data_IF_252405340877
#
_entry.id   IF_252405340877
#
_cell.length_a   1.000
_cell.length_b   1.000
_cell.length_c   1.000
_cell.angle_alpha   90.00
_cell.angle_beta   90.00
_cell.angle_gamma   90.00
#
_symmetry.space_group_name_H-M   'P 1'
#
loop_
_entity.id
_entity.type
_entity.pdbx_description
1 polymer ?
#
# COMPACT_ATOMS: atom_id res chain seq x y z
N UNK A 1 -54.96 -3.54 37.37
CA UNK A 1 -53.35 -3.16 36.78
C UNK A 1 -53.32 -3.56 35.64
N UNK A 2 -53.65 -4.50 34.31
CA UNK A 2 -53.49 -4.90 33.64
C UNK A 2 -53.87 -4.79 32.32
N UNK A 3 -54.99 -4.14 32.17
CA UNK A 3 -55.52 -3.40 30.93
C UNK A 3 -55.08 -2.66 29.97
N UNK A 4 -53.91 -1.64 30.64
CA UNK A 4 -53.09 -0.63 30.09
C UNK A 4 -52.11 -0.83 29.31
N UNK A 5 -51.78 -1.84 29.67
CA UNK A 5 -49.78 -2.37 29.35
C UNK A 5 -50.89 -3.32 27.39
N UNK A 6 -51.90 -4.07 27.60
CA UNK A 6 -52.09 -4.66 26.31
C UNK A 6 -52.79 -3.84 25.04
N UNK A 7 -52.82 -2.24 25.84
CA UNK A 7 -53.40 -1.30 24.68
C UNK A 7 -52.12 -0.44 24.36
N UNK A 8 -51.28 -0.35 24.87
CA UNK A 8 -50.01 0.56 24.29
C UNK A 8 -49.02 -0.52 23.66
N UNK A 9 -49.23 -2.05 23.34
CA UNK A 9 -48.65 -2.50 22.66
C UNK A 9 -49.32 -2.84 21.27
N UNK A 10 -50.60 -2.54 21.19
CA UNK A 10 -51.15 -2.95 19.65
C UNK A 10 -51.05 -1.47 19.01
N UNK A 11 -51.07 -0.16 20.20
CA UNK A 11 -50.44 1.19 19.20
C UNK A 11 -49.20 1.30 18.47
N UNK A 12 -48.18 0.44 19.18
CA UNK A 12 -47.19 0.43 18.58
C UNK A 12 -46.80 -0.31 17.65
N UNK A 13 -47.57 -1.18 17.73
CA UNK A 13 -47.21 -2.20 16.48
C UNK A 13 -48.02 -2.02 14.91
N UNK A 14 -48.86 -0.94 15.35
CA UNK A 14 -49.74 -0.46 14.17
C UNK A 14 -49.01 0.89 13.58
N UNK A 15 -48.54 1.59 14.75
CA UNK A 15 -47.21 2.75 13.98
C UNK A 15 -46.11 1.95 12.96
N UNK A 16 -45.85 0.87 13.67
CA UNK A 16 -44.83 0.37 13.28
C UNK A 16 -44.66 -0.76 11.62
N UNK A 17 -45.90 -1.21 11.48
CA UNK A 17 -46.10 -1.86 10.53
C UNK A 17 -46.25 -0.65 8.95
N UNK A 18 -46.15 0.67 9.16
CA UNK A 18 -47.12 1.33 8.33
C UNK A 18 -45.95 2.65 7.73
N UNK A 19 -45.12 2.55 8.84
CA UNK A 19 -44.15 3.42 8.52
C UNK A 19 -42.67 2.10 7.93
N UNK A 20 -43.10 0.85 8.02
CA UNK A 20 -42.25 0.02 7.31
C UNK A 20 -42.60 -0.11 6.11
N UNK A 21 -44.10 -0.32 5.40
CA UNK A 21 -44.18 -0.46 3.77
C UNK A 21 -44.10 0.86 3.13
N UNK A 22 -43.89 2.43 3.67
CA UNK A 22 -43.88 3.38 3.20
C UNK A 22 -41.88 3.92 2.79
N UNK A 23 -41.27 3.02 3.49
CA UNK A 23 -39.68 3.22 3.09
C UNK A 23 -39.10 2.13 2.27
N UNK A 24 -39.90 1.13 1.71
CA UNK A 24 -39.89 0.26 0.78
C UNK A 24 -40.05 0.49 -0.27
N UNK A 25 -40.77 2.02 -0.81
CA UNK A 25 -41.25 2.78 -2.03
C UNK A 25 -40.00 3.89 -2.57
N UNK A 26 -39.36 3.92 -1.89
CA UNK A 26 -38.07 4.65 -1.81
C UNK A 26 -37.08 4.54 -2.59
N UNK A 27 -36.82 3.08 -2.41
CA UNK A 27 -35.79 2.39 -3.25
C UNK A 27 -35.85 2.07 -4.35
N UNK A 28 -36.62 2.37 -4.93
CA UNK A 28 -36.77 1.94 -6.91
C UNK A 28 -36.79 3.55 -7.60
N UNK A 29 -36.20 4.62 -7.53
CA UNK A 29 -35.71 5.68 -8.16
C UNK A 29 -34.24 5.99 -8.04
N UNK A 30 -33.04 5.23 -8.36
CA UNK A 30 -31.92 5.69 -8.82
C UNK A 30 -31.45 4.77 -9.44
N UNK A 31 -32.13 4.96 -10.80
CA UNK A 31 -31.23 4.30 -12.18
C UNK A 31 -32.10 5.64 -12.74
N UNK A 32 -31.07 6.55 -13.71
CA UNK A 32 -29.48 6.53 -14.31
C UNK A 32 -29.06 7.51 -14.56
N UNK A 33 -27.70 7.82 -14.13
CA UNK A 33 -27.07 8.49 -14.75
C UNK A 33 -25.62 8.86 -13.90
N UNK A 34 -24.53 7.76 -14.18
CA UNK A 34 -23.41 8.44 -13.45
C UNK A 34 -22.36 7.68 -14.81
N UNK A 35 -21.92 8.45 -16.20
CA UNK A 35 -20.91 8.09 -16.98
C UNK A 35 -20.06 8.63 -16.45
N UNK A 36 -19.10 7.23 -16.08
CA UNK A 36 -17.90 6.95 -15.39
C UNK A 36 -16.91 7.69 -15.98
N UNK A 37 -16.79 8.91 -16.21
CA UNK A 37 -15.36 9.46 -16.96
C UNK A 37 -14.90 9.82 -15.52
N UNK A 38 -14.07 8.51 -14.98
CA UNK A 38 -13.06 8.15 -14.06
C UNK A 38 -11.86 9.23 -14.09
N UNK A 39 -11.38 10.23 -14.81
CA UNK A 39 -10.55 11.21 -14.93
C UNK A 39 -9.99 11.18 -13.58
N UNK A 40 -8.86 10.39 -13.27
CA UNK A 40 -8.23 10.02 -11.96
C UNK A 40 -7.14 11.55 -12.19
N UNK A 41 -7.71 12.02 -11.49
CA UNK A 41 -7.08 13.25 -10.94
C UNK A 41 -6.11 13.36 -10.01
N UNK A 42 -4.82 12.48 -10.71
CA UNK A 42 -3.70 13.17 -10.32
C UNK A 42 -3.37 14.17 -10.35
N UNK A 43 -2.70 15.05 -10.03
CA UNK A 43 -2.10 16.61 -9.87
C UNK A 43 -1.17 16.30 -11.26
N UNK A 44 -1.70 17.01 -11.86
CA UNK A 44 -1.06 16.78 -13.62
C UNK A 44 -0.01 17.49 -13.23
N UNK A 45 1.23 17.08 -13.09
CA UNK A 45 2.40 17.30 -13.07
C UNK A 45 2.69 18.37 -14.34
N UNK A 46 3.37 19.54 -14.63
CA UNK A 46 3.48 20.35 -15.57
C UNK A 46 4.26 19.43 -16.93
N UNK A 47 3.81 18.41 -17.32
CA UNK A 47 4.14 17.59 -18.58
C UNK A 47 3.31 17.91 -19.50
N UNK A 48 4.29 18.30 -20.54
CA UNK A 48 3.84 18.13 -22.20
C UNK A 48 3.25 16.94 -22.42
N UNK A 49 2.28 17.20 -23.29
CA UNK A 49 1.20 15.79 -23.49
C UNK A 49 2.42 15.17 -24.57
N UNK A 50 3.12 15.21 -24.99
CA UNK A 50 4.20 14.36 -25.93
C UNK A 50 4.79 13.59 -24.85
N UNK A 51 4.77 13.48 -23.36
CA UNK A 51 5.61 12.98 -22.37
C UNK A 51 4.57 12.65 -21.31
N UNK A 52 3.47 12.78 -21.57
CA UNK A 52 2.34 12.00 -20.87
C UNK A 52 2.22 10.51 -20.60
N UNK A 53 2.47 9.36 -21.76
CA UNK A 53 3.05 8.21 -21.91
C UNK A 53 4.40 8.19 -21.03
N UNK A 54 5.58 8.72 -21.16
CA UNK A 54 6.26 8.09 -20.05
C UNK A 54 6.20 9.01 -18.76
N UNK A 55 5.33 9.75 -18.34
CA UNK A 55 5.29 10.02 -17.00
C UNK A 55 4.03 8.89 -16.62
N UNK A 56 3.08 8.51 -16.88
CA UNK A 56 2.62 7.36 -16.93
C UNK A 56 3.60 6.18 -16.72
N UNK A 57 4.28 5.95 -17.68
CA UNK A 57 4.73 4.35 -17.26
C UNK A 57 5.72 4.01 -16.03
N UNK A 58 5.93 5.43 -15.43
CA UNK A 58 6.52 5.97 -14.21
C UNK A 58 5.94 5.89 -13.14
N UNK A 59 4.63 6.15 -13.02
CA UNK A 59 3.88 5.78 -11.67
C UNK A 59 3.39 4.88 -11.95
N UNK A 60 3.04 4.03 -13.38
CA UNK A 60 3.01 2.65 -13.02
C UNK A 60 4.12 2.20 -12.32
N UNK A 61 5.34 2.33 -12.51
CA UNK A 61 6.36 1.82 -11.27
C UNK A 61 6.00 1.52 -10.23
N UNK A 62 5.75 3.14 -10.27
CA UNK A 62 5.66 2.94 -8.12
C UNK A 62 4.32 2.78 -7.93
N UNK A 63 3.38 2.88 -8.38
CA UNK A 63 2.19 2.21 -8.14
C UNK A 63 2.38 0.26 -7.85
N UNK A 64 2.83 -0.45 -8.75
CA UNK A 64 3.05 -1.37 -8.76
C UNK A 64 3.81 -2.06 -7.46
N UNK A 65 4.84 -1.31 -7.03
CA UNK A 65 5.83 -1.38 -5.96
C UNK A 65 5.31 -1.28 -4.64
N UNK A 66 4.31 -0.55 -4.63
CA UNK A 66 3.84 0.41 -4.02
C UNK A 66 3.56 -0.43 -2.55
N UNK A 67 2.52 -1.48 -2.60
CA UNK A 67 2.02 -2.79 -1.87
C UNK A 67 3.17 -3.24 -1.05
N UNK A 68 4.65 -3.71 -1.52
CA UNK A 68 5.54 -4.19 -1.37
C UNK A 68 6.31 -3.62 0.00
N UNK A 69 5.60 -2.00 -0.11
CA UNK A 69 6.00 -1.50 1.49
C UNK A 69 5.67 -2.06 2.75
N UNK A 70 4.41 -2.49 2.42
CA UNK A 70 3.79 -2.89 3.68
C UNK A 70 4.86 -4.55 3.95
N UNK A 71 4.90 -5.64 2.55
CA UNK A 71 6.12 -6.37 2.91
C UNK A 71 7.32 -6.36 4.01
N UNK A 72 8.07 -5.07 2.75
CA UNK A 72 9.08 -4.87 3.25
C UNK A 72 9.12 -4.73 4.96
N UNK A 73 8.13 -3.92 5.90
CA UNK A 73 8.33 -3.33 6.89
C UNK A 73 7.29 -4.70 7.81
N UNK A 74 6.93 -5.89 6.94
CA UNK A 74 6.51 -6.60 8.16
C UNK A 74 8.35 -7.83 8.00
N UNK A 75 8.28 -7.50 7.08
CA UNK A 75 10.17 -8.87 6.76
C UNK A 75 11.40 -8.02 7.81
N UNK A 76 11.20 -6.71 7.81
CA UNK A 76 12.06 -5.75 8.46
C UNK A 76 11.54 -6.17 10.31
N UNK A 77 10.25 -5.76 10.72
CA UNK A 77 10.13 -6.67 12.03
C UNK A 77 10.30 -8.15 12.41
N UNK A 78 9.98 -8.95 11.82
CA UNK A 78 10.45 -9.98 11.94
C UNK A 78 11.77 -10.30 11.98
N UNK A 79 12.43 -9.98 11.26
CA UNK A 79 14.34 -10.11 11.09
C UNK A 79 14.39 -9.20 12.55
N UNK A 80 14.32 -8.38 12.99
CA UNK A 80 14.35 -7.58 14.16
C UNK A 80 14.18 -8.34 15.55
N UNK A 81 12.65 -8.92 15.46
CA UNK A 81 12.75 -10.01 16.67
C UNK A 81 13.43 -11.18 16.34
N UNK A 82 13.66 -11.58 15.45
CA UNK A 82 14.89 -12.53 15.37
C UNK A 82 16.31 -12.28 15.50
N UNK A 83 16.83 -10.98 15.59
CA UNK A 83 17.77 -9.90 16.28
C UNK A 83 17.99 -10.14 17.75
N UNK A 84 17.10 -9.67 18.05
CA UNK A 84 16.73 -10.02 19.43
C UNK A 84 16.42 -11.39 20.15
N UNK A 85 16.16 -12.21 19.57
CA UNK A 85 16.00 -13.55 20.28
C UNK A 85 17.59 -13.77 19.87
N UNK A 86 18.46 -14.01 19.19
CA UNK A 86 19.90 -14.56 18.08
C UNK A 86 20.99 -13.89 19.61
N UNK A 87 20.67 -12.36 20.06
CA UNK A 87 21.34 -11.53 20.82
C UNK A 87 21.56 -12.60 22.25
N UNK A 88 20.06 -12.72 22.61
CA UNK A 88 19.86 -13.49 23.90
C UNK A 88 20.02 -14.94 23.99
N UNK A 89 20.40 -15.72 23.04
CA UNK A 89 20.76 -16.88 22.91
C UNK A 89 22.18 -17.50 23.66
N UNK A 90 22.66 -18.38 24.27
CA UNK A 90 23.51 -19.06 24.61
C UNK A 90 23.89 -20.56 24.49
N UNK A 91 24.83 -20.48 23.67
CA UNK A 91 26.06 -19.48 23.03
C UNK A 91 25.43 -18.84 22.00
N UNK A 92 26.14 -17.50 22.04
CA UNK A 92 25.24 -16.71 20.44
C UNK A 92 26.02 -17.10 19.40
N UNK A 93 25.20 -17.61 18.54
CA UNK A 93 24.85 -17.72 17.28
C UNK A 93 25.68 -16.37 15.95
N UNK A 94 26.91 -16.03 16.10
CA UNK A 94 27.74 -14.91 15.31
C UNK A 94 27.17 -15.18 13.97
N UNK A 95 27.32 -16.09 13.10
CA UNK A 95 26.76 -15.87 11.89
C UNK A 95 25.68 -15.73 11.47
N UNK A 96 24.59 -16.22 12.15
CA UNK A 96 23.23 -16.23 11.95
C UNK A 96 22.71 -15.08 12.63
N UNK A 97 23.57 -14.24 13.32
CA UNK A 97 23.30 -12.66 13.59
C UNK A 97 23.33 -11.79 12.77
N UNK A 98 25.08 -12.45 11.92
CA UNK A 98 25.45 -11.59 11.45
C UNK A 98 24.66 -11.48 9.94
N UNK A 99 23.86 -12.11 9.24
CA UNK A 99 23.25 -12.47 8.11
C UNK A 99 21.54 -12.03 8.43
N UNK A 100 21.18 -12.33 9.36
CA UNK A 100 19.76 -11.49 10.13
C UNK A 100 20.04 -10.18 10.00
N UNK A 101 21.35 -9.43 10.16
CA UNK A 101 21.90 -8.33 10.41
C UNK A 101 21.93 -7.62 8.61
N UNK A 102 22.38 -8.39 8.30
CA UNK A 102 22.40 -7.86 6.69
C UNK A 102 21.05 -7.92 5.83
N UNK A 103 20.08 -9.05 6.18
CA UNK A 103 18.62 -9.13 5.24
C UNK A 103 17.80 -7.59 5.77
N UNK A 104 18.19 -7.23 7.37
CA UNK A 104 17.34 -6.36 7.58
C UNK A 104 18.19 -4.77 6.51
N UNK A 105 19.26 -4.74 6.68
CA UNK A 105 19.96 -3.71 5.96
C UNK A 105 19.64 -3.72 4.54
N UNK A 106 19.39 -4.53 3.74
CA UNK A 106 18.91 -4.80 2.40
C UNK A 106 17.44 -4.15 2.06
N UNK A 107 16.77 -4.66 3.16
CA UNK A 107 15.12 -4.55 3.38
C UNK A 107 15.31 -2.68 3.45
N UNK A 108 15.96 -2.20 4.13
CA UNK A 108 16.03 -0.76 4.77
C UNK A 108 16.81 0.15 3.30
N UNK A 109 17.51 -0.84 2.30
CA UNK A 109 17.88 0.38 1.67
C UNK A 109 16.90 0.29 0.06
N UNK A 110 16.37 -0.96 0.29
CA UNK A 110 15.03 -0.85 -0.78
C UNK A 110 14.27 0.33 -0.18
N UNK A 111 13.18 0.36 1.30
CA UNK A 111 12.35 1.41 1.63
C UNK A 111 12.81 2.34 1.32
N UNK A 112 14.24 2.55 1.78
CA UNK A 112 14.58 4.20 1.63
C UNK A 112 15.24 4.59 0.00
N UNK A 113 15.54 3.53 -0.67
CA UNK A 113 15.78 4.09 -2.71
C UNK A 113 14.20 3.95 -2.98
N UNK A 114 13.19 3.96 -2.12
CA UNK A 114 11.57 4.22 -2.40
C UNK A 114 11.50 5.83 -2.18
N UNK A 115 11.95 6.46 -1.05
CA UNK A 115 11.76 7.91 -0.12
C UNK A 115 12.48 8.61 -1.17
N UNK A 116 13.81 8.03 -1.06
CA UNK A 116 15.01 8.65 -1.97
C UNK A 116 14.56 9.08 -3.39
N UNK A 117 13.57 8.41 -4.11
CA UNK A 117 13.27 8.04 -5.72
C UNK A 117 12.19 9.35 -5.97
N UNK A 118 10.92 9.33 -4.72
CA UNK A 118 10.12 9.99 -4.60
C UNK A 118 10.21 11.20 -4.51
N UNK A 119 11.18 11.70 -3.72
CA UNK A 119 11.74 13.16 -3.24
C UNK A 119 12.45 13.79 -4.31
N UNK A 120 13.24 13.32 -5.12
CA UNK A 120 14.00 13.46 -6.84
C UNK A 120 12.89 13.59 -7.42
N UNK A 121 11.65 12.68 -7.62
CA UNK A 121 10.47 12.89 -8.52
C UNK A 121 9.81 13.84 -8.45
N UNK A 122 9.56 14.45 -6.74
CA UNK A 122 9.15 15.56 -6.78
C UNK A 122 9.30 17.09 -7.14
N UNK A 123 10.36 16.75 -7.78
CA UNK A 123 11.15 17.83 -8.78
C UNK A 123 10.88 18.27 -9.83
N UNK A 124 10.10 17.23 -10.65
CA UNK A 124 9.43 17.70 -11.73
C UNK A 124 8.91 18.67 -12.15
N UNK A 125 7.67 19.13 -11.86
CA UNK A 125 8.09 20.82 -11.99
C UNK A 125 8.72 21.89 -12.10
N UNK A 126 10.08 21.93 -10.85
CA UNK A 126 10.80 22.67 -11.58
C UNK A 126 11.95 22.59 -12.56
N UNK A 127 11.47 21.09 -12.97
CA UNK A 127 12.35 21.26 -14.44
C UNK A 127 12.22 21.66 -15.53
N UNK A 128 13.12 22.57 -16.62
CA UNK A 128 12.62 23.00 -17.26
C UNK A 128 11.57 22.32 -18.48
N UNK A 129 11.36 22.75 -19.42
CA UNK A 129 10.16 21.94 -20.30
C UNK A 129 11.39 21.49 -21.39
N UNK A 130 12.32 22.17 -22.07
CA UNK A 130 13.24 21.49 -22.52
C UNK A 130 14.01 20.50 -21.66
N UNK A 131 14.39 20.22 -20.82
CA UNK A 131 14.94 19.38 -20.19
C UNK A 131 14.06 18.25 -19.54
N UNK A 132 12.56 18.33 -19.34
CA UNK A 132 11.92 17.74 -18.94
C UNK A 132 11.70 16.15 -19.57
N UNK A 133 12.22 15.65 -20.62
CA UNK A 133 12.40 14.41 -21.13
C UNK A 133 13.32 13.58 -20.95
N UNK A 134 14.36 13.91 -20.77
CA UNK A 134 15.85 13.83 -20.25
C UNK A 134 15.83 13.22 -18.49
N UNK A 135 15.39 14.44 -18.11
CA UNK A 135 14.83 14.06 -16.62
C UNK A 135 14.02 12.87 -16.46
N UNK A 136 12.54 12.96 -16.99
CA UNK A 136 12.08 11.67 -16.69
C UNK A 136 12.45 10.40 -17.66
N UNK A 137 13.60 10.45 -18.54
CA UNK A 137 14.00 8.89 -18.81
C UNK A 137 14.78 8.60 -18.02
N UNK A 138 15.75 9.74 -16.79
CA UNK A 138 16.52 9.30 -16.09
C UNK A 138 15.88 8.82 -15.25
N UNK A 139 14.75 9.31 -14.52
CA UNK A 139 13.81 8.54 -13.56
C UNK A 139 13.13 7.59 -13.64
N UNK A 140 12.18 6.90 -14.72
CA UNK A 140 12.40 6.27 -15.23
C UNK A 140 13.39 4.80 -14.92
N UNK A 141 14.68 5.10 -15.44
CA UNK A 141 15.68 4.38 -15.27
C UNK A 141 16.09 3.55 -13.94
N UNK A 142 15.33 5.07 -12.86
CA UNK A 142 15.50 5.19 -11.03
C UNK A 142 14.82 3.87 -10.39
N UNK A 143 13.59 4.63 -11.24
CA UNK A 143 12.38 4.03 -10.86
C UNK A 143 12.31 2.28 -10.72
N UNK A 144 13.13 1.71 -12.00
CA UNK A 144 13.32 0.39 -12.50
C UNK A 144 13.90 0.15 -11.66
N UNK A 145 14.87 0.65 -11.40
CA UNK A 145 16.32 0.20 -10.19
C UNK A 145 15.93 0.19 -9.00
N UNK A 146 14.78 1.14 -8.37
CA UNK A 146 14.18 0.77 -7.31
C UNK A 146 13.70 -0.25 -6.92
N UNK A 147 12.28 -0.64 -8.33
CA UNK A 147 11.55 -1.61 -8.25
C UNK A 147 12.82 -2.86 -7.97
N UNK A 148 13.67 -3.22 -8.75
CA UNK A 148 14.80 -4.26 -8.93
C UNK A 148 15.04 -4.70 -7.57
N UNK A 149 15.52 -3.80 -7.07
CA UNK A 149 16.35 -3.92 -5.04
C UNK A 149 15.22 -3.98 -4.26
N UNK A 150 13.82 -3.30 -4.41
CA UNK A 150 12.68 -3.75 -3.15
C UNK A 150 12.26 -5.09 -3.69
N UNK A 151 11.62 -5.60 -4.98
CA UNK A 151 11.85 -7.01 -5.49
C UNK A 151 12.94 -8.31 -4.49
N UNK A 152 14.15 -7.73 -4.83
CA UNK A 152 15.37 -8.45 -4.51
C UNK A 152 15.25 -8.50 -3.00
N UNK A 153 15.07 -7.70 -2.39
CA UNK A 153 15.37 -7.49 -0.48
C UNK A 153 14.56 -8.81 -0.76
N UNK A 154 12.99 -8.61 -0.76
CA UNK A 154 11.84 -9.15 -0.40
C UNK A 154 12.23 -10.46 -0.30
N UNK A 155 12.56 -10.65 -1.95
CA UNK A 155 12.61 -12.30 -1.74
C UNK A 155 13.65 -13.25 -1.59
N UNK A 156 15.09 -12.63 -1.18
CA UNK A 156 16.76 -12.63 -0.40
C UNK A 156 15.68 -12.64 1.38
N UNK A 157 15.24 -11.82 1.57
CA UNK A 157 14.85 -11.73 2.94
C UNK A 157 14.13 -12.90 3.18
N UNK A 158 12.31 -13.61 2.52
CA UNK A 158 11.67 -14.62 2.59
C UNK A 158 12.59 -15.72 2.39
N UNK A 159 13.43 -16.35 1.61
CA UNK A 159 14.36 -17.11 1.26
C UNK A 159 15.11 -17.31 3.06
N UNK A 160 15.74 -16.09 3.72
CA UNK A 160 16.25 -16.93 4.77
C UNK A 160 15.37 -16.96 5.92
N UNK A 161 14.47 -16.26 5.78
CA UNK A 161 13.51 -16.44 7.01
C UNK A 161 12.47 -18.01 6.98
N UNK A 162 12.48 -18.94 5.44
CA UNK A 162 11.85 -19.70 5.08
C UNK A 162 12.98 -20.95 5.69
N UNK A 163 14.29 -20.68 5.36
CA UNK A 163 15.40 -21.67 5.49
C UNK A 163 15.99 -21.05 7.04
N UNK A 164 15.58 -20.89 8.02
CA UNK A 164 15.52 -20.62 9.19
C UNK A 164 14.00 -20.87 10.26
N UNK A 165 12.95 -20.94 9.69
CA UNK A 165 11.85 -21.29 10.32
C UNK A 165 12.50 -22.66 10.80
N UNK A 166 12.32 -22.83 12.40
CA UNK A 166 12.37 -24.20 12.80
C UNK A 166 11.35 -25.01 12.62
N UNK A 167 11.43 -26.04 12.69
CA UNK A 167 10.37 -26.73 12.39
C UNK A 167 9.38 -27.10 13.69
N UNK A 168 8.40 -26.32 13.69
CA UNK A 168 7.17 -26.33 14.42
C UNK A 168 7.24 -27.34 15.50
N UNK A 169 7.26 -27.06 16.77
CA UNK A 169 7.52 -28.22 18.04
C UNK A 169 5.68 -28.29 17.89
#
# INVERSE_FOLDING_TARGET
>A
MTKNLLLGLMEYICQYTNRLWLLLLIVIGFTVACGNDYAKTTPEASVPERLQPLYQEILQIHDEVMPEMNQISKLQNSLSSQLDTLRNQEPVNKEKLKETNRMLGELNRAENAMWSWMHRFAKLDSVPVDDKEKFLRAEKSSANSMKDLMLRSIEDANEYLKANEEPGD
#
